data_IF_879098003261
#
_entry.id   IF_879098003261
#
_cell.length_a   1.000
_cell.length_b   1.000
_cell.length_c   1.000
_cell.angle_alpha   90.00
_cell.angle_beta   90.00
_cell.angle_gamma   90.00
#
_symmetry.space_group_name_H-M   'P 1'
#
loop_
_entity.id
_entity.type
_entity.pdbx_description
1 polymer ?
#
# COMPACT_ATOMS: atom_id res chain seq x y z
N UNK A 1 -13.98 6.14 -9.10
CA UNK A 1 -12.86 5.55 -8.31
C UNK A 1 -12.04 6.42 -7.71
N UNK A 2 -11.12 5.97 -6.66
CA UNK A 2 -9.98 6.59 -6.09
C UNK A 2 -9.01 7.68 -7.15
N UNK A 3 -8.90 8.47 -7.14
CA UNK A 3 -7.78 9.26 -8.09
C UNK A 3 -9.11 9.97 -9.51
N UNK A 4 -10.06 9.83 -9.38
CA UNK A 4 -10.99 10.46 -10.59
C UNK A 4 -10.98 12.09 -10.08
N UNK A 5 -11.22 12.53 -9.11
CA UNK A 5 -11.73 13.73 -9.05
C UNK A 5 -9.98 14.61 -9.08
N UNK A 6 -8.66 13.53 -8.61
CA UNK A 6 -7.41 14.49 -9.20
C UNK A 6 -7.38 14.38 -9.86
N UNK A 7 -7.40 13.36 -10.67
CA UNK A 7 -7.28 13.51 -12.31
C UNK A 7 -8.25 14.62 -12.94
N UNK A 8 -9.30 14.69 -13.13
CA UNK A 8 -10.23 15.89 -13.37
C UNK A 8 -9.90 16.96 -13.83
N UNK A 9 -9.54 17.21 -11.51
CA UNK A 9 -8.88 18.46 -11.68
C UNK A 9 -7.52 19.12 -12.52
N UNK A 10 -6.64 18.09 -12.22
CA UNK A 10 -5.05 18.05 -13.04
C UNK A 10 -5.50 18.26 -14.44
N UNK A 11 -6.47 17.78 -15.21
CA UNK A 11 -6.85 17.84 -16.48
C UNK A 11 -7.25 19.10 -16.81
N UNK A 12 -7.78 19.49 -15.81
CA UNK A 12 -8.67 21.13 -15.65
C UNK A 12 -7.47 21.99 -16.44
N UNK A 13 -6.37 22.05 -14.84
CA UNK A 13 -5.22 22.86 -15.03
C UNK A 13 -4.34 23.01 -16.18
N UNK A 14 -4.39 21.96 -16.63
CA UNK A 14 -3.20 21.48 -18.26
C UNK A 14 -4.05 21.86 -19.38
N UNK A 15 -5.59 21.89 -19.33
CA UNK A 15 -6.20 22.63 -20.81
C UNK A 15 -5.53 24.07 -20.32
N UNK A 16 -5.98 24.78 -19.57
CA UNK A 16 -5.46 26.07 -19.25
C UNK A 16 -3.94 26.58 -19.57
N UNK A 17 -3.15 25.85 -19.15
CA UNK A 17 -1.93 25.73 -19.53
C UNK A 17 -1.27 25.80 -21.27
N UNK A 18 -2.43 24.83 -21.45
CA UNK A 18 -2.33 24.42 -23.03
C UNK A 18 -2.42 25.49 -24.09
N UNK A 19 -3.75 26.01 -23.29
CA UNK A 19 -4.42 27.24 -24.85
C UNK A 19 -3.43 28.70 -24.80
N UNK A 20 -2.25 28.75 -23.92
CA UNK A 20 -0.98 29.83 -23.52
C UNK A 20 -0.37 28.99 -24.82
N UNK A 21 -0.04 30.07 -26.08
CA UNK A 21 1.09 29.51 -27.04
C UNK A 21 2.75 29.64 -26.54
N UNK A 22 2.61 30.59 -25.49
CA UNK A 22 4.14 30.93 -24.89
C UNK A 22 3.78 31.14 -23.15
N UNK A 23 4.74 30.36 -22.35
CA UNK A 23 4.77 29.82 -21.06
C UNK A 23 5.78 31.52 -20.84
N UNK A 24 5.41 31.98 -19.49
CA UNK A 24 6.51 32.92 -18.59
C UNK A 24 5.64 31.78 -17.18
N UNK A 25 7.61 32.13 -16.74
CA UNK A 25 7.79 31.33 -15.55
C UNK A 25 6.42 31.46 -14.30
N UNK A 26 5.40 32.96 -14.61
CA UNK A 26 4.27 33.18 -13.43
C UNK A 26 3.33 32.28 -14.28
N UNK A 27 3.07 31.36 -15.21
CA UNK A 27 2.45 31.02 -15.83
C UNK A 27 2.48 29.18 -15.03
N UNK A 28 3.43 29.03 -15.07
CA UNK A 28 4.18 27.98 -14.21
C UNK A 28 3.35 27.90 -13.02
N UNK A 29 4.00 29.00 -12.34
CA UNK A 29 3.75 28.94 -10.94
C UNK A 29 2.33 28.81 -10.50
N UNK A 30 1.27 29.63 -11.23
CA UNK A 30 0.23 29.82 -10.99
C UNK A 30 -0.32 28.14 -11.64
N UNK A 31 0.09 27.44 -12.44
CA UNK A 31 -0.31 25.90 -12.77
C UNK A 31 -0.36 25.40 -11.28
N UNK A 32 1.16 25.16 -11.24
CA UNK A 32 1.60 24.37 -9.87
C UNK A 32 1.05 24.79 -8.59
N UNK A 33 0.55 26.03 -8.42
CA UNK A 33 -0.54 26.60 -7.38
C UNK A 33 -1.97 25.61 -7.34
N UNK A 34 -2.10 25.43 -8.91
CA UNK A 34 -3.50 25.27 -8.75
C UNK A 34 -3.33 23.46 -8.87
N UNK A 35 -1.93 23.21 -8.99
CA UNK A 35 -1.87 21.23 -8.89
C UNK A 35 -1.86 20.92 -7.56
N UNK A 36 -1.14 21.99 -6.40
CA UNK A 36 -1.25 21.54 -5.02
C UNK A 36 -2.72 22.17 -4.48
N UNK A 37 -2.97 22.39 -4.82
CA UNK A 37 -4.74 22.60 -4.16
C UNK A 37 -5.24 21.35 -4.96
N UNK A 38 -5.20 21.22 -5.95
CA UNK A 38 -5.85 19.81 -6.28
C UNK A 38 -5.27 18.30 -5.37
N UNK A 39 -4.03 18.27 -5.42
CA UNK A 39 -3.28 17.43 -4.12
C UNK A 39 -4.07 17.49 -2.96
N UNK A 40 -4.04 18.58 -2.67
CA UNK A 40 -4.76 19.16 -0.91
C UNK A 40 -5.84 18.66 -0.66
N UNK A 41 -7.11 19.15 -1.67
CA UNK A 41 -8.62 18.36 -2.22
C UNK A 41 -8.54 16.97 -2.12
N UNK A 42 -7.08 16.25 -2.65
CA UNK A 42 -7.34 15.13 -2.87
C UNK A 42 -6.72 14.49 -1.61
N UNK A 43 -6.73 14.63 -0.50
CA UNK A 43 -6.35 14.50 0.75
C UNK A 43 -4.86 14.11 0.63
N UNK A 44 -4.06 14.53 0.08
CA UNK A 44 -2.34 14.92 0.08
C UNK A 44 -1.68 15.58 1.20
N UNK A 45 -1.11 14.92 1.74
CA UNK A 45 -0.39 15.48 2.99
C UNK A 45 0.39 16.59 2.70
N UNK A 46 0.17 17.73 3.50
CA UNK A 46 0.54 19.35 2.72
C UNK A 46 2.38 19.29 2.83
N UNK A 47 3.17 18.52 2.91
CA UNK A 47 4.31 18.33 3.00
C UNK A 47 4.80 18.00 1.99
N UNK A 48 4.05 16.76 1.50
CA UNK A 48 4.15 15.99 0.09
C UNK A 48 4.06 16.77 -0.98
N UNK A 49 2.68 17.41 -1.08
CA UNK A 49 2.26 17.98 -2.15
C UNK A 49 3.18 19.67 -2.30
N UNK A 50 3.51 20.05 -1.00
CA UNK A 50 4.32 21.69 -1.42
C UNK A 50 5.86 20.71 -1.81
N UNK A 51 6.62 20.14 -1.71
CA UNK A 51 7.66 19.61 -2.02
C UNK A 51 7.87 18.63 -3.35
N UNK A 52 6.67 18.06 -3.48
CA UNK A 52 5.99 18.08 -4.96
C UNK A 52 6.24 19.02 -6.18
N UNK A 53 5.33 19.85 -5.52
CA UNK A 53 4.87 21.49 -6.45
C UNK A 53 6.36 22.27 -6.90
N UNK A 54 6.95 22.01 -5.73
CA UNK A 54 8.08 22.04 -5.41
C UNK A 54 9.48 22.46 -6.90
N UNK A 55 9.53 20.82 -6.56
CA UNK A 55 10.41 19.85 -7.81
C UNK A 55 9.99 20.24 -8.62
N UNK A 56 8.91 19.90 -9.02
CA UNK A 56 8.15 20.47 -10.61
C UNK A 56 7.75 21.42 -11.08
N UNK A 57 7.95 22.50 -9.96
CA UNK A 57 8.27 24.31 -10.46
C UNK A 57 9.74 24.23 -10.62
N UNK A 58 10.66 23.86 -10.40
CA UNK A 58 12.14 24.00 -10.50
C UNK A 58 12.62 23.52 -11.64
N UNK A 59 11.80 22.09 -11.99
CA UNK A 59 12.14 21.31 -13.50
C UNK A 59 11.31 22.25 -14.61
N UNK A 60 10.34 22.63 -14.50
CA UNK A 60 9.51 23.31 -15.30
C UNK A 60 9.83 24.55 -15.71
N UNK A 61 10.59 25.50 -14.68
CA UNK A 61 11.10 26.77 -15.04
C UNK A 61 12.70 26.81 -15.67
N UNK A 62 12.89 25.60 -16.05
CA UNK A 62 14.49 25.55 -16.73
C UNK A 62 14.35 25.86 -18.02
N UNK A 63 15.43 26.29 -18.58
CA UNK A 63 15.50 27.22 -20.16
C UNK A 63 15.50 26.32 -21.40
N UNK A 64 15.28 25.29 -20.61
CA UNK A 64 15.42 24.21 -21.46
C UNK A 64 13.74 23.95 -21.81
N UNK A 65 12.92 23.66 -21.14
CA UNK A 65 11.25 23.83 -20.92
C UNK A 65 10.60 25.10 -21.98
N UNK A 66 11.55 26.19 -21.30
CA UNK A 66 10.70 27.70 -21.35
C UNK A 66 10.54 28.13 -22.70
N UNK A 67 11.99 27.68 -23.57
CA UNK A 67 12.52 27.40 -24.82
C UNK A 67 11.58 26.65 -26.55
N UNK A 68 11.64 25.44 -25.32
CA UNK A 68 10.65 24.52 -26.40
C UNK A 68 9.40 25.54 -27.14
N UNK A 69 9.51 24.51 -28.42
CA UNK A 69 8.38 24.69 -28.75
C UNK A 69 6.92 24.45 -28.64
N UNK A 70 6.91 23.61 -27.48
CA UNK A 70 6.05 22.81 -27.08
C UNK A 70 6.16 22.67 -25.29
N UNK A 71 6.14 24.39 -24.51
CA UNK A 71 6.37 23.93 -22.86
C UNK A 71 5.57 23.57 -21.89
N UNK A 72 4.12 24.02 -23.01
CA UNK A 72 3.06 23.33 -22.10
C UNK A 72 2.91 21.59 -21.97
N UNK A 73 3.14 20.94 -23.11
CA UNK A 73 3.31 19.51 -23.12
C UNK A 73 4.52 19.19 -22.09
N UNK A 74 5.78 19.92 -21.97
CA UNK A 74 6.87 19.41 -21.49
C UNK A 74 6.69 19.42 -20.36
N UNK A 75 5.82 20.89 -19.60
CA UNK A 75 5.44 20.92 -18.18
C UNK A 75 4.84 19.62 -17.68
N UNK A 76 3.33 19.34 -18.55
CA UNK A 76 2.72 18.20 -18.35
C UNK A 76 3.11 16.95 -18.05
N UNK A 77 4.90 16.71 -19.03
CA UNK A 77 5.24 15.25 -18.95
C UNK A 77 6.32 15.14 -17.47
N UNK A 78 6.57 16.59 -16.95
CA UNK A 78 7.80 16.39 -15.90
C UNK A 78 6.57 16.23 -14.56
N UNK A 79 5.18 16.81 -14.74
CA UNK A 79 4.51 16.84 -14.14
C UNK A 79 4.08 14.68 -13.71
N UNK A 80 3.79 14.14 -14.84
CA UNK A 80 3.43 13.11 -14.80
C UNK A 80 4.96 12.13 -14.38
N UNK A 81 5.98 12.45 -14.90
CA UNK A 81 7.04 11.79 -14.35
C UNK A 81 7.63 12.26 -12.89
N UNK A 82 7.34 13.04 -12.58
CA UNK A 82 7.29 13.24 -10.71
C UNK A 82 5.96 12.65 -10.27
N UNK A 83 4.90 12.47 -10.53
CA UNK A 83 4.00 11.51 -10.10
C UNK A 83 4.18 10.57 -10.53
N UNK A 84 4.46 9.48 -11.01
CA UNK A 84 5.11 8.14 -11.36
C UNK A 84 6.29 7.89 -10.38
N UNK A 85 6.82 9.03 -10.05
CA UNK A 85 8.26 8.62 -9.12
C UNK A 85 7.81 8.65 -7.49
N UNK A 86 6.65 9.53 -7.69
CA UNK A 86 6.04 9.62 -6.17
C UNK A 86 5.10 8.23 -5.97
N UNK A 87 4.39 7.50 -6.66
CA UNK A 87 3.88 6.11 -6.61
C UNK A 87 4.75 4.95 -6.89
N UNK A 88 6.06 5.24 -6.78
CA UNK A 88 7.06 4.16 -7.30
C UNK A 88 7.63 3.85 -8.26
N UNK A 89 7.38 4.27 -9.64
CA UNK A 89 7.96 4.04 -10.96
C UNK A 89 7.90 2.33 -11.08
N UNK A 90 7.94 1.47 -10.90
CA UNK A 90 7.67 0.02 -11.36
C UNK A 90 7.00 -0.97 -10.00
N UNK A 91 6.40 -1.98 -10.50
CA UNK A 91 5.75 -2.89 -9.62
C UNK A 91 6.54 -3.44 -8.85
N UNK A 92 5.81 -3.11 -7.42
CA UNK A 92 6.49 -3.90 -6.33
C UNK A 92 6.49 -5.76 -6.65
N UNK A 93 6.69 -6.37 -6.06
CA UNK A 93 7.26 -7.59 -6.09
C UNK A 93 6.77 -8.14 -4.44
N UNK A 94 7.03 -8.99 -4.02
CA UNK A 94 6.92 -9.80 -3.08
C UNK A 94 8.46 -10.74 -2.72
N UNK A 95 8.84 -10.68 -2.03
CA UNK A 95 10.88 -11.02 -2.07
C UNK A 95 10.49 -12.66 -1.92
N UNK A 96 11.23 -13.20 -3.30
CA UNK A 96 11.19 -14.95 -2.98
C UNK A 96 12.75 -15.62 -2.55
N UNK A 97 12.30 -16.22 -1.16
CA UNK A 97 13.56 -16.26 -0.82
C UNK A 97 14.64 -17.59 -1.34
N UNK A 98 15.75 -17.61 -1.76
CA UNK A 98 16.27 -18.69 -2.22
C UNK A 98 15.73 -20.13 -1.84
N UNK A 99 15.33 -20.11 -0.43
CA UNK A 99 14.64 -21.82 0.25
C UNK A 99 13.44 -21.41 -0.01
N UNK A 100 12.92 -22.10 -0.04
CA UNK A 100 11.36 -21.30 0.41
C UNK A 100 11.09 -22.12 1.64
N UNK A 101 9.79 -21.80 2.43
CA UNK A 101 8.63 -20.99 1.66
C UNK A 101 9.31 -19.62 2.14
N UNK A 102 8.84 -18.58 1.53
CA UNK A 102 8.55 -17.38 1.74
C UNK A 102 7.73 -16.99 3.12
N UNK A 103 7.97 -16.08 4.25
CA UNK A 103 7.02 -15.56 4.88
C UNK A 103 6.22 -14.41 4.52
N UNK A 104 5.17 -13.88 4.50
CA UNK A 104 4.38 -12.43 4.30
C UNK A 104 4.17 -12.81 5.63
N UNK A 105 4.44 -11.30 6.34
CA UNK A 105 3.54 -11.29 7.57
C UNK A 105 2.53 -10.08 7.56
N UNK A 106 1.45 -10.27 7.83
CA UNK A 106 0.76 -9.18 7.22
C UNK A 106 -0.18 -8.58 8.98
N UNK A 107 0.08 -7.26 8.75
CA UNK A 107 -0.03 -6.14 10.29
C UNK A 107 -0.78 -5.25 10.03
N UNK A 108 -1.25 -4.76 10.72
CA UNK A 108 -2.41 -3.55 10.72
C UNK A 108 -3.55 -3.42 11.90
N UNK A 109 -4.09 -2.67 11.91
CA UNK A 109 -4.80 -2.00 12.58
C UNK A 109 -6.25 -3.01 12.23
N UNK A 110 -6.85 -2.70 13.58
CA UNK A 110 -8.29 -3.52 13.54
C UNK A 110 -8.78 -3.05 12.55
N UNK A 111 -9.88 -3.91 11.50
CA UNK A 111 -11.22 -3.65 10.61
C UNK A 111 -10.41 -2.77 8.91
N UNK A 112 -9.11 -2.86 8.83
CA UNK A 112 -8.22 -2.60 8.31
C UNK A 112 -8.38 -3.67 6.86
N UNK A 113 -8.64 -4.82 7.13
CA UNK A 113 -8.65 -5.86 5.65
C UNK A 113 -7.71 -6.56 5.95
N UNK A 114 -6.56 -7.22 6.62
CA UNK A 114 -5.85 -7.60 6.69
C UNK A 114 -5.92 -9.29 5.87
N UNK A 115 -7.27 -10.15 6.96
CA UNK A 115 -7.63 -11.71 6.84
C UNK A 115 -8.78 -11.61 5.74
N UNK A 116 -9.10 -10.56 4.57
CA UNK A 116 -10.02 -10.35 3.41
C UNK A 116 -8.95 -10.15 2.38
N UNK A 117 -7.60 -9.50 2.69
CA UNK A 117 -6.13 -9.38 2.07
C UNK A 117 -4.95 -10.39 1.85
N UNK A 118 -4.99 -11.02 3.08
CA UNK A 118 -4.17 -12.48 3.26
C UNK A 118 -5.04 -13.58 2.00
N UNK A 119 -6.48 -13.70 2.13
CA UNK A 119 -7.06 -14.40 0.91
C UNK A 119 -6.57 -13.98 -0.47
N UNK A 120 -7.43 -12.98 -0.48
CA UNK A 120 -6.82 -12.31 -1.79
C UNK A 120 -5.35 -11.97 -2.56
N UNK A 121 -4.28 -11.86 -1.69
CA UNK A 121 -3.00 -12.48 -2.12
C UNK A 121 -2.71 -13.67 -2.11
N UNK A 122 -3.23 -14.67 -1.39
CA UNK A 122 -3.19 -16.44 -1.52
C UNK A 122 -4.14 -16.37 -3.00
N UNK A 123 -4.81 -16.30 -3.33
CA UNK A 123 -5.35 -16.36 -4.70
C UNK A 123 -4.59 -15.54 -5.79
N UNK A 124 -3.96 -14.37 -5.57
CA UNK A 124 -3.33 -13.58 -6.70
C UNK A 124 -1.84 -14.79 -7.14
N UNK A 125 -1.14 -15.46 -5.36
CA UNK A 125 -0.27 -16.29 -5.93
C UNK A 125 -0.20 -17.27 -6.90
N UNK A 126 -1.57 -18.17 -6.02
CA UNK A 126 -1.93 -19.17 -6.80
C UNK A 126 -2.06 -18.68 -8.59
N UNK A 127 -2.70 -17.79 -8.77
CA UNK A 127 -2.35 -17.44 -10.04
C UNK A 127 -1.31 -17.45 -11.13
N UNK A 128 0.03 -17.21 -10.20
CA UNK A 128 1.45 -17.61 -10.70
C UNK A 128 1.53 -18.77 -10.72
N UNK A 129 1.38 -19.72 -9.76
CA UNK A 129 1.39 -21.16 -9.84
C UNK A 129 2.42 -21.42 -8.30
N UNK A 130 1.90 -20.57 -7.65
CA UNK A 130 2.62 -20.59 -6.20
C UNK A 130 1.45 -21.73 -5.61
N UNK A 131 1.96 -22.34 -4.32
CA UNK A 131 1.08 -22.94 -3.16
C UNK A 131 1.25 -22.42 -2.11
N UNK A 132 0.20 -21.22 -2.12
CA UNK A 132 0.81 -20.19 -0.66
C UNK A 132 -0.28 -21.24 0.48
N UNK A 133 0.05 -20.72 1.71
CA UNK A 133 -0.40 -21.28 3.16
C UNK A 133 -0.95 -20.26 3.86
N UNK A 134 -2.08 -20.13 4.33
CA UNK A 134 -3.14 -19.24 5.35
C UNK A 134 -2.68 -19.61 6.56
N UNK A 135 -2.04 -18.78 7.26
CA UNK A 135 -1.91 -18.64 8.85
C UNK A 135 -2.17 -18.32 9.87
N UNK A 136 -3.30 -18.88 10.61
CA UNK A 136 -4.40 -17.72 11.89
C UNK A 136 -3.58 -17.80 13.13
N UNK A 137 -3.36 -16.32 12.95
CA UNK A 137 -2.61 -15.88 14.48
C UNK A 137 -3.15 -14.50 15.16
N UNK A 138 -4.46 -14.13 14.77
CA UNK A 138 -5.22 -13.28 15.23
C UNK A 138 -6.58 -14.64 16.15
N UNK A 139 -5.60 -14.78 17.30
CA UNK A 139 -6.47 -15.46 18.61
C UNK A 139 -7.51 -15.04 19.33
N UNK A 140 -7.42 -13.89 19.41
CA UNK A 140 -8.23 -13.25 20.63
C UNK A 140 -9.30 -12.71 20.10
N UNK A 141 -9.87 -12.88 19.16
CA UNK A 141 -11.18 -12.31 18.39
C UNK A 141 -12.06 -13.86 18.10
N UNK A 142 -12.95 -14.73 19.18
CA UNK A 142 -13.18 -15.41 18.85
C UNK A 142 -13.67 -16.33 17.33
N UNK A 143 -13.99 -15.13 16.25
CA UNK A 143 -14.58 -15.72 15.68
C UNK A 143 -13.35 -15.61 13.99
N UNK A 144 -12.09 -14.96 14.77
CA UNK A 144 -11.18 -14.95 13.60
C UNK A 144 -10.92 -16.06 12.96
N UNK A 145 -10.38 -16.91 13.30
CA UNK A 145 -9.91 -18.57 12.96
C UNK A 145 -10.73 -19.07 11.70
N UNK A 146 -11.85 -18.48 12.53
CA UNK A 146 -12.98 -19.21 11.41
C UNK A 146 -12.86 -18.51 9.87
N UNK A 147 -13.19 -16.82 10.70
CA UNK A 147 -13.29 -15.97 9.30
C UNK A 147 -12.03 -16.66 8.44
N UNK A 148 -10.95 -16.58 8.85
CA UNK A 148 -9.52 -17.04 8.02
C UNK A 148 -9.86 -18.49 7.13
N UNK A 149 -10.33 -19.65 7.77
CA UNK A 149 -11.13 -20.46 7.24
C UNK A 149 -12.09 -20.68 5.82
N UNK A 150 -12.81 -19.60 6.40
CA UNK A 150 -14.44 -18.96 5.21
C UNK A 150 -13.27 -18.49 4.47
N UNK A 151 -12.85 -17.40 4.37
CA UNK A 151 -12.05 -17.14 3.17
C UNK A 151 -10.90 -17.96 2.72
N UNK A 152 -10.57 -18.57 2.82
CA UNK A 152 -9.34 -19.17 2.60
C UNK A 152 -10.20 -20.31 1.87
N UNK A 153 -10.85 -20.69 1.79
CA UNK A 153 -11.65 -22.12 1.77
C UNK A 153 -12.62 -21.22 -0.10
N UNK A 154 -12.87 -20.18 0.00
CA UNK A 154 -13.19 -19.27 -0.95
C UNK A 154 -12.08 -19.36 -2.63
N UNK A 155 -11.17 -18.88 -1.88
CA UNK A 155 -9.58 -19.52 -2.65
C UNK A 155 -9.04 -20.32 -2.90
N UNK A 156 -9.73 -21.59 -2.33
CA UNK A 156 -9.17 -22.69 -2.39
C UNK A 156 -7.87 -23.12 -1.77
N UNK A 157 -7.36 -22.32 -0.51
CA UNK A 157 -6.15 -22.11 0.13
C UNK A 157 -6.51 -22.59 1.54
N UNK A 158 -5.40 -23.70 1.84
CA UNK A 158 -5.32 -24.24 3.07
C UNK A 158 -5.16 -23.28 3.72
N UNK A 159 -6.11 -23.42 5.22
CA UNK A 159 -5.32 -22.50 6.49
C UNK A 159 -4.65 -23.21 7.73
N UNK A 160 -3.41 -23.23 8.14
CA UNK A 160 -2.92 -23.91 9.05
C UNK A 160 -3.46 -22.76 10.99
N UNK A 161 -3.92 -23.53 11.58
CA UNK A 161 -4.20 -23.04 12.60
C UNK A 161 -3.67 -24.08 13.89
N UNK A 162 -3.29 -23.74 14.88
CA UNK A 162 -3.20 -24.04 16.68
C UNK A 162 -4.68 -23.67 17.91
N UNK A 163 -5.26 -23.52 17.22
CA UNK A 163 -6.58 -22.96 18.29
C UNK A 163 -5.68 -21.85 18.85
N UNK A 164 -6.14 -21.64 20.53
CA UNK A 164 -5.81 -20.56 21.29
C UNK A 164 -4.15 -20.40 21.55
N UNK A 165 -3.61 -21.51 20.70
CA UNK A 165 -1.88 -21.04 20.95
C UNK A 165 -1.31 -19.82 20.81
N UNK A 166 -0.20 -19.59 21.71
CA UNK A 166 0.97 -18.01 21.05
C UNK A 166 0.68 -17.64 19.72
N UNK A 167 0.30 -16.95 19.31
CA UNK A 167 0.90 -16.50 17.50
C UNK A 167 2.22 -17.29 17.26
N UNK A 168 3.59 -16.78 18.26
CA UNK A 168 4.85 -17.10 17.78
C UNK A 168 5.02 -18.59 17.61
N UNK A 169 4.47 -19.24 18.12
CA UNK A 169 4.37 -21.12 18.05
C UNK A 169 3.47 -21.64 17.31
N UNK A 170 2.44 -20.84 16.65
CA UNK A 170 1.70 -21.21 15.76
C UNK A 170 2.57 -20.59 14.23
N UNK A 171 3.11 -19.68 13.94
CA UNK A 171 3.58 -19.00 12.98
C UNK A 171 4.82 -19.92 12.92
N UNK A 172 5.65 -20.19 13.92
CA UNK A 172 6.97 -21.33 13.79
C UNK A 172 6.29 -22.49 13.31
N UNK A 173 5.42 -23.53 13.83
CA UNK A 173 4.95 -24.74 13.73
C UNK A 173 4.58 -24.39 12.07
N UNK A 174 3.71 -23.34 11.57
CA UNK A 174 3.20 -23.02 10.11
C UNK A 174 4.40 -23.52 9.56
N UNK A 175 5.32 -22.80 9.80
CA UNK A 175 6.93 -22.74 8.63
C UNK A 175 7.50 -23.73 8.62
N UNK A 176 7.56 -25.01 9.71
CA UNK A 176 8.14 -26.58 9.81
C UNK A 176 6.50 -26.94 8.51
N UNK A 177 5.42 -27.11 9.27
CA UNK A 177 4.27 -27.26 8.20
C UNK A 177 4.45 -26.97 6.55
N UNK A 178 4.74 -25.73 6.66
CA UNK A 178 4.94 -25.32 4.99
C UNK A 178 6.32 -26.55 4.27
N UNK A 179 6.85 -26.58 5.03
CA UNK A 179 8.32 -27.33 4.08
C UNK A 179 7.88 -28.68 4.73
N UNK A 180 7.20 -29.54 5.01
CA UNK A 180 7.21 -30.83 5.16
C UNK A 180 5.96 -31.26 3.76
N UNK A 181 4.87 -30.14 3.43
CA UNK A 181 3.75 -30.52 2.18
C UNK A 181 4.60 -29.30 1.03
N UNK A 182 5.57 -28.94 1.52
CA UNK A 182 5.93 -28.13 -0.26
C UNK A 182 5.22 -26.62 -0.49
N UNK A 183 4.82 -26.11 0.37
CA UNK A 183 4.47 -24.59 0.20
C UNK A 183 5.53 -23.93 0.04
N UNK A 184 5.41 -22.61 -0.84
CA UNK A 184 6.37 -21.90 -1.06
C UNK A 184 5.94 -20.79 -0.76
N UNK A 185 4.41 -20.16 -0.10
CA UNK A 185 4.29 -19.07 0.57
C UNK A 185 3.40 -19.33 1.68
N UNK A 186 3.95 -18.61 3.24
CA UNK A 186 3.22 -18.69 4.15
C UNK A 186 2.73 -17.30 4.64
N UNK A 187 1.65 -17.02 4.46
CA UNK A 187 0.86 -16.01 4.86
C UNK A 187 0.15 -15.79 6.51
N UNK A 188 1.04 -14.89 7.37
CA UNK A 188 0.36 -14.99 8.23
C UNK A 188 -0.29 -14.01 8.79
N UNK A 189 -1.72 -14.22 8.91
CA UNK A 189 -2.64 -13.18 9.41
C UNK A 189 -2.54 -12.87 10.94
N UNK A 190 -1.97 -11.91 10.96
CA UNK A 190 -1.71 -11.50 12.81
C UNK A 190 -3.20 -10.65 12.92
N UNK A 191 -3.34 -10.74 14.28
CA UNK A 191 -4.05 -10.04 15.35
C UNK A 191 -4.11 -8.60 15.11
N UNK A 192 -4.87 -7.62 14.59
CA UNK A 192 -5.27 -6.27 15.09
C UNK A 192 -5.85 -5.82 16.46
N UNK A 193 -5.37 -4.62 16.23
CA UNK A 193 -6.54 -3.37 17.97
C UNK A 193 -7.21 -2.39 17.33
N UNK A 194 -7.96 -2.35 18.28
CA UNK A 194 -8.13 -0.42 17.34
C UNK A 194 -7.43 0.36 17.29
N UNK A 195 -6.77 0.67 18.38
CA UNK A 195 -5.24 1.54 18.19
C UNK A 195 -3.82 0.78 18.34
N UNK A 196 -2.69 1.70 18.18
CA UNK A 196 -1.23 1.13 18.20
C UNK A 196 -1.22 0.98 19.63
N UNK A 197 -1.02 0.04 20.39
CA UNK A 197 -0.59 -0.08 21.76
C UNK A 197 0.50 -0.96 21.44
N UNK A 198 1.32 -0.78 23.20
CA UNK A 198 2.84 -1.32 23.42
C UNK A 198 2.53 -3.15 23.10
N UNK A 199 1.29 -3.58 23.53
CA UNK A 199 1.19 -5.19 23.88
C UNK A 199 0.91 -5.74 22.44
N UNK A 200 0.38 -4.70 21.24
CA UNK A 200 0.31 -5.53 19.93
C UNK A 200 1.57 -5.43 19.25
N UNK A 201 2.59 -3.72 19.41
CA UNK A 201 3.55 -3.95 18.74
C UNK A 201 4.75 -4.85 19.39
N UNK A 202 4.94 -5.44 20.86
CA UNK A 202 5.73 -6.42 21.27
C UNK A 202 5.47 -7.92 20.71
N UNK A 203 4.14 -7.94 20.65
CA UNK A 203 3.78 -9.75 19.74
C UNK A 203 4.28 -9.31 18.73
N UNK A 204 3.83 -8.52 17.44
CA UNK A 204 4.35 -8.57 16.07
C UNK A 204 5.89 -8.57 16.15
N UNK A 205 6.88 -8.04 17.22
CA UNK A 205 7.90 -8.01 17.00
C UNK A 205 8.59 -9.79 17.39
N UNK A 206 8.10 -9.71 18.13
CA UNK A 206 8.31 -11.20 18.54
C UNK A 206 7.88 -12.38 17.59
N UNK A 207 6.90 -12.16 17.15
CA UNK A 207 6.22 -12.90 15.70
C UNK A 207 7.95 -12.96 14.39
N UNK A 208 8.21 -11.15 14.40
CA UNK A 208 9.26 -11.04 13.14
C UNK A 208 10.37 -11.30 13.58
N UNK A 209 10.73 -11.78 15.07
CA UNK A 209 11.87 -11.97 15.41
C UNK A 209 12.00 -13.76 15.24
N UNK A 210 11.13 -14.20 15.29
CA UNK A 210 10.68 -15.94 15.55
C UNK A 210 10.72 -16.35 14.20
N UNK A 211 10.68 -15.63 12.97
CA UNK A 211 10.02 -16.40 11.88
C UNK A 211 11.11 -16.12 10.82
N UNK A 212 11.13 -14.65 11.13
CA UNK A 212 12.68 -13.85 9.94
C UNK A 212 11.80 -13.61 8.74
N UNK A 213 10.01 -12.91 8.50
CA UNK A 213 10.05 -12.76 7.31
C UNK A 213 10.68 -12.14 6.04
N UNK A 214 10.10 -12.76 4.76
CA UNK A 214 10.56 -11.99 3.90
C UNK A 214 9.55 -10.76 3.05
N UNK A 215 9.20 -10.30 3.68
CA UNK A 215 7.68 -9.73 3.65
C UNK A 215 6.91 -9.10 4.85
N UNK A 216 6.84 -7.88 5.76
CA UNK A 216 6.11 -7.48 6.72
C UNK A 216 5.57 -6.37 5.61
N UNK A 217 3.92 -6.61 5.59
CA UNK A 217 3.11 -5.92 4.68
C UNK A 217 2.10 -5.36 5.58
N UNK A 218 2.43 -4.29 5.83
CA UNK A 218 1.29 -2.78 6.34
C UNK A 218 -0.11 -3.23 5.57
N UNK A 219 -1.10 -4.02 6.09
CA UNK A 219 -2.38 -3.09 5.59
C UNK A 219 -3.63 -2.18 6.34
N UNK A 220 -4.20 -1.15 5.41
CA UNK A 220 -4.37 0.35 6.15
C UNK A 220 -5.57 0.28 5.49
N UNK A 221 -6.46 0.74 5.70
CA UNK A 221 -7.89 1.52 4.83
C UNK A 221 -7.73 2.95 4.93
N UNK A 222 -7.86 2.84 3.60
CA UNK A 222 -7.65 4.18 2.80
C UNK A 222 -8.44 5.13 2.81
N UNK A 223 -9.78 4.68 3.93
CA UNK A 223 -10.63 5.99 4.23
C UNK A 223 -10.56 6.98 5.31
N UNK A 224 -9.31 6.48 6.10
CA UNK A 224 -9.25 7.04 7.27
C UNK A 224 -8.28 8.09 7.02
N UNK A 225 -7.74 8.55 5.25
CA UNK A 225 -6.91 9.69 4.89
C UNK A 225 -5.74 9.59 6.02
N UNK A 226 -5.52 10.74 6.61
CA UNK A 226 -4.53 11.50 6.90
C UNK A 226 -3.85 10.35 8.00
N UNK A 227 -4.55 9.99 8.61
CA UNK A 227 -4.81 8.79 9.72
C UNK A 227 -3.89 7.55 9.56
N UNK A 228 -4.19 7.33 8.36
CA UNK A 228 -3.61 5.79 7.38
C UNK A 228 -1.95 6.21 7.52
N UNK A 229 -1.50 7.81 7.06
CA UNK A 229 0.07 8.17 7.14
C UNK A 229 0.59 8.04 8.33
N UNK A 230 0.09 8.45 9.40
CA UNK A 230 0.58 8.28 10.60
C UNK A 230 0.83 6.78 11.26
N UNK A 231 -0.07 6.11 11.03
CA UNK A 231 -0.35 4.38 11.40
C UNK A 231 0.94 3.76 10.25
N UNK A 232 0.78 4.46 9.34
CA UNK A 232 2.13 4.38 8.52
C UNK A 232 3.63 4.09 8.63
N UNK A 233 3.49 5.35 9.16
CA UNK A 233 4.93 5.74 9.51
C UNK A 233 5.02 4.84 11.31
N UNK A 234 4.24 4.41 11.88
CA UNK A 234 4.56 4.36 13.42
C UNK A 234 4.88 2.47 12.97
N UNK A 235 4.38 1.94 11.92
CA UNK A 235 4.41 0.79 11.86
C UNK A 235 5.60 0.51 11.44
N UNK A 236 6.05 1.55 10.42
CA UNK A 236 7.58 1.39 9.66
C UNK A 236 8.81 1.75 10.71
N UNK A 237 8.64 2.82 11.65
CA UNK A 237 9.77 3.10 12.55
C UNK A 237 9.76 1.85 13.75
N UNK A 238 8.88 0.85 14.04
CA UNK A 238 8.69 0.17 15.09
C UNK A 238 9.30 -1.48 14.41
N UNK A 239 8.47 -1.68 13.18
CA UNK A 239 8.53 -3.20 12.52
C UNK A 239 9.38 -3.15 11.10
N UNK A 240 9.90 -2.24 10.22
CA UNK A 240 10.70 -1.81 9.38
C UNK A 240 9.70 -2.62 8.14
N UNK A 241 9.01 -2.16 7.62
CA UNK A 241 7.83 -2.86 7.08
C UNK A 241 8.31 -2.95 5.93
N UNK A 242 8.18 -4.12 5.12
CA UNK A 242 8.52 -3.54 3.55
C UNK A 242 7.62 -3.16 2.62
N UNK A 243 6.33 -3.18 2.62
CA UNK A 243 5.45 -2.93 1.84
C UNK A 243 4.18 -2.46 2.46
N UNK A 244 3.30 -1.69 2.06
CA UNK A 244 1.70 -1.33 2.12
C UNK A 244 0.43 -1.58 1.15
N UNK A 245 -0.45 -2.42 1.83
CA UNK A 245 -1.52 -2.92 0.88
C UNK A 245 -2.95 -1.64 1.56
N UNK A 246 -2.95 -0.65 0.60
CA UNK A 246 -4.27 0.18 0.86
C UNK A 246 -5.61 -0.48 0.63
N UNK A 247 -6.51 -0.28 1.37
CA UNK A 247 -7.49 -1.53 1.40
C UNK A 247 -9.08 -0.07 0.70
N UNK A 248 -10.25 -0.82 0.34
CA UNK A 248 -11.05 0.24 0.47
C UNK A 248 -11.07 1.41 -0.18
N UNK A 249 -10.14 1.17 -1.29
CA UNK A 249 -10.12 2.49 -2.72
C UNK A 249 -11.54 2.20 -3.86
N UNK A 250 -12.31 1.30 -3.75
CA UNK A 250 -13.50 1.34 -3.92
C UNK A 250 -14.50 2.49 -3.49
N UNK A 251 -14.05 2.57 -2.14
CA UNK A 251 -15.07 3.50 -1.27
C UNK A 251 -14.74 5.18 -1.67
N UNK A 252 -15.91 5.64 -1.25
CA UNK A 252 -15.30 7.15 -1.55
C UNK A 252 -14.55 7.84 -0.81
N UNK A 253 -12.67 7.23 -1.30
CA UNK A 253 -11.85 7.86 -1.40
C UNK A 253 -10.72 8.62 -2.17
N UNK A 254 -10.50 9.56 -1.72
CA UNK A 254 -9.55 11.07 -2.46
C UNK A 254 -8.25 10.50 -3.00
N UNK A 255 -7.75 9.22 -2.65
CA UNK A 255 -6.93 8.69 -2.74
C UNK A 255 -5.44 9.11 -2.36
N UNK A 256 -5.21 10.64 -1.90
CA UNK A 256 -3.81 11.01 -1.36
C UNK A 256 -3.63 9.98 -0.12
N UNK A 257 -3.76 9.69 0.31
CA UNK A 257 -3.42 8.49 1.30
C UNK A 257 -2.27 7.91 0.82
N UNK A 258 -2.48 6.85 -0.71
CA UNK A 258 -1.44 6.22 -1.10
C UNK A 258 -0.47 7.61 -1.35
N UNK A 259 -0.54 8.53 -1.86
CA UNK A 259 0.96 9.66 -2.03
C UNK A 259 1.56 9.79 -1.07
N UNK A 260 1.01 10.21 -0.03
CA UNK A 260 1.67 10.76 1.36
C UNK A 260 2.23 9.11 2.15
N UNK A 261 1.60 8.36 2.46
CA UNK A 261 2.31 6.79 2.94
C UNK A 261 3.51 6.67 1.84
N UNK A 262 3.48 6.74 0.46
CA UNK A 262 4.40 6.18 -0.09
C UNK A 262 5.98 7.34 -0.25
N UNK A 263 5.44 8.86 0.33
CA UNK A 263 6.61 9.61 0.45
C UNK A 263 7.26 9.65 1.97
N UNK A 264 6.11 9.34 2.75
CA UNK A 264 6.71 9.17 3.93
C UNK A 264 7.62 7.95 4.95
N UNK A 265 6.89 6.81 4.04
CA UNK A 265 7.56 5.84 4.38
C UNK A 265 9.02 5.31 3.50
N UNK A 266 8.79 5.98 2.34
CA UNK A 266 9.55 5.20 0.81
C UNK A 266 9.47 3.79 0.45
N UNK A 267 8.10 3.54 1.40
CA UNK A 267 7.92 1.68 1.27
C UNK A 267 7.01 1.91 0.16
N UNK A 268 7.29 0.70 -0.30
CA UNK A 268 6.01 0.02 -2.16
C UNK A 268 4.98 0.36 -1.80
N UNK A 269 3.76 0.39 -2.12
CA UNK A 269 2.69 0.17 -2.08
C UNK A 269 1.51 -0.51 -3.08
N UNK A 270 0.78 -1.59 -2.72
CA UNK A 270 0.33 -2.38 -2.87
C UNK A 270 -1.19 -2.30 -3.19
N UNK A 271 -1.84 -2.31 -4.42
CA UNK A 271 -3.13 -2.37 -4.40
C UNK A 271 -3.74 -4.08 -4.56
N UNK A 272 -4.53 -4.51 -3.93
CA UNK A 272 -5.76 -5.34 -4.05
C UNK A 272 -6.67 -5.06 -5.49
N UNK A 273 -6.72 -6.05 -5.91
CA UNK A 273 -7.73 -5.85 -7.12
C UNK A 273 -9.57 -6.10 -6.46
N UNK A 274 -10.21 -5.82 -6.92
CA UNK A 274 -11.84 -5.41 -6.26
C UNK A 274 -12.56 -6.87 -6.30
N UNK A 275 -12.00 -7.65 -7.56
CA UNK A 275 -12.53 -9.01 -7.91
C UNK A 275 -13.02 -9.95 -6.76
N UNK A 276 -12.30 -9.90 -5.88
CA UNK A 276 -13.26 -10.84 -4.72
C UNK A 276 -14.34 -10.23 -3.60
N UNK A 277 -14.65 -8.68 -4.04
CA UNK A 277 -15.93 -8.14 -3.02
C UNK A 277 -17.18 -8.57 -4.01
N UNK A 278 -16.96 -8.81 -5.12
CA UNK A 278 -18.12 -8.98 -5.73
C UNK A 278 -18.71 -10.15 -5.73
N UNK A 279 -18.00 -11.48 -5.30
CA UNK A 279 -18.60 -12.64 -4.82
C UNK A 279 -19.18 -13.08 -3.27
N UNK A 280 -19.00 -12.20 -2.54
CA UNK A 280 -19.34 -12.31 -0.74
C UNK A 280 -20.53 -12.29 -0.46
#
# INVERSE_FOLDING_TARGET
MAFEGLAEKLSNSFKKLRSKGKLSESDVREAMREVRLALLEADVNYKVAKEFTAKVTERAIGAEVMESLTPAQMVIKIVNEELTALMGGSQARLDMPSKPPAVVMLCGLQGAGKTTHAAKLAKHLKTKGHRPLLVACDIYRPAAIKQLQVVGGQVDTPVFEMGTEKPVKIAQAAIRHAKDYGYDYVLIDTAGRLQIDEALMNELKEIKAAVNPSDILLVVDSMTGQEAVNVAKTFDDLLDITGVILTKLDGDTRGGAALSIRSVTGKQIGRAHAELQSRI
#
